data_IF_715585637496
#
_entry.id   IF_715585637496
#
_cell.length_a   1.000
_cell.length_b   1.000
_cell.length_c   1.000
_cell.angle_alpha   90.00
_cell.angle_beta   90.00
_cell.angle_gamma   90.00
#
_symmetry.space_group_name_H-M   'P 1'
#
loop_
_entity.id
_entity.type
_entity.pdbx_description
1 polymer ?
#
# COMPACT_ATOMS: atom_id res chain seq x y z
N UNK A 1 9.15 18.86 -6.92
CA UNK A 1 9.04 18.10 -5.98
C UNK A 1 8.55 16.72 -5.86
N UNK A 2 8.72 15.84 -5.52
CA UNK A 2 8.78 14.40 -5.61
C UNK A 2 7.35 13.90 -5.31
N UNK A 3 6.87 12.78 -5.78
CA UNK A 3 5.45 12.45 -5.74
C UNK A 3 5.35 11.02 -5.51
N UNK A 4 5.43 10.03 -4.48
CA UNK A 4 5.81 8.91 -4.55
C UNK A 4 4.73 8.42 -4.79
N UNK A 5 4.79 7.18 -5.47
CA UNK A 5 3.74 5.95 -6.51
C UNK A 5 4.12 4.86 -6.52
N UNK A 6 2.60 3.75 -6.20
CA UNK A 6 3.27 2.12 -6.31
C UNK A 6 1.95 1.97 -7.54
N UNK A 7 2.59 1.53 -8.71
CA UNK A 7 2.59 0.53 -9.91
C UNK A 7 2.05 -0.81 -9.26
N UNK A 8 1.33 -1.33 -9.09
CA UNK A 8 1.01 -2.78 -8.95
C UNK A 8 0.14 -3.35 -10.47
N UNK A 9 0.95 -4.46 -11.26
CA UNK A 9 0.83 -5.21 -12.28
C UNK A 9 0.26 -6.63 -11.84
N UNK A 10 -1.11 -6.42 -12.20
CA UNK A 10 -1.77 -7.05 -11.60
C UNK A 10 -1.92 -8.81 -12.60
N UNK A 11 -1.70 -8.66 -13.38
CA UNK A 11 -0.97 -9.40 -14.95
C UNK A 11 0.57 -10.33 -14.52
N UNK A 12 1.40 -9.77 -13.98
CA UNK A 12 2.73 -10.37 -13.18
C UNK A 12 2.57 -10.88 -11.83
N UNK A 13 1.09 -10.79 -11.03
CA UNK A 13 1.03 -10.95 -9.38
C UNK A 13 0.92 -13.06 -9.81
N UNK A 14 1.77 -13.22 -8.98
CA UNK A 14 1.42 -14.74 -8.86
C UNK A 14 0.88 -15.31 -7.29
N UNK A 15 0.59 -13.99 -6.56
CA UNK A 15 -0.33 -14.56 -5.16
C UNK A 15 0.84 -15.21 -3.77
N UNK A 16 2.37 -14.77 -4.35
CA UNK A 16 3.21 -15.47 -3.62
C UNK A 16 3.44 -15.38 -2.40
N UNK A 17 2.61 -14.10 -1.81
CA UNK A 17 3.20 -13.44 -0.02
C UNK A 17 4.13 -12.91 -0.07
N UNK A 18 4.92 -13.06 -0.98
CA UNK A 18 6.81 -13.10 -0.35
C UNK A 18 6.84 -11.15 0.57
N UNK A 19 5.92 -10.37 -0.95
CA UNK A 19 6.27 -9.14 -0.39
C UNK A 19 5.07 -8.64 1.12
N UNK A 20 3.94 -9.60 1.28
CA UNK A 20 3.92 -9.52 2.94
C UNK A 20 4.97 -10.14 3.78
N UNK A 21 5.57 -10.72 4.12
CA UNK A 21 6.30 -11.81 4.88
C UNK A 21 7.41 -10.68 4.61
N UNK A 22 8.48 -9.85 3.94
CA UNK A 22 9.24 -8.99 3.58
C UNK A 22 8.75 -7.76 4.20
N UNK A 23 7.62 -7.32 4.27
CA UNK A 23 6.92 -6.42 4.97
C UNK A 23 6.71 -6.52 6.47
N UNK A 24 6.51 -7.32 6.83
CA UNK A 24 6.35 -8.20 7.87
C UNK A 24 7.96 -7.94 8.58
N UNK A 25 8.40 -9.29 8.26
CA UNK A 25 10.11 -8.81 8.67
C UNK A 25 10.58 -7.58 9.10
N UNK A 26 10.68 -6.61 7.97
CA UNK A 26 11.59 -5.60 7.98
C UNK A 26 10.77 -4.64 9.55
N UNK A 27 9.61 -4.29 9.35
CA UNK A 27 8.96 -3.60 10.00
C UNK A 27 8.20 -4.46 11.56
N UNK A 28 9.08 -5.51 12.02
CA UNK A 28 8.93 -6.25 13.37
C UNK A 28 7.11 -6.19 13.58
N UNK A 29 6.55 -6.40 12.56
CA UNK A 29 5.17 -6.35 12.97
C UNK A 29 4.44 -7.79 14.09
N UNK A 30 3.19 -6.86 14.59
CA UNK A 30 2.70 -8.33 15.47
C UNK A 30 2.00 -9.23 14.74
N UNK A 31 1.56 -10.18 15.03
CA UNK A 31 1.30 -11.39 14.27
C UNK A 31 -0.13 -11.18 13.80
N UNK A 32 -0.88 -10.41 14.18
CA UNK A 32 -2.12 -9.79 13.91
C UNK A 32 -2.19 -8.72 12.84
N UNK A 33 -1.03 -7.95 12.75
CA UNK A 33 -0.70 -7.11 12.01
C UNK A 33 -0.22 -6.76 10.48
N UNK A 34 -1.05 -6.95 9.25
CA UNK A 34 -0.31 -7.34 8.22
C UNK A 34 -0.89 -6.05 7.03
N UNK A 35 0.88 -4.82 6.85
CA UNK A 35 0.65 -3.93 5.89
C UNK A 35 0.35 -4.26 4.46
N UNK A 36 0.27 -5.44 3.99
CA UNK A 36 -0.01 -5.65 2.67
C UNK A 36 -0.74 -6.43 2.18
N UNK A 37 -1.59 -7.35 2.33
CA UNK A 37 -2.09 -8.36 2.53
C UNK A 37 -1.90 -8.47 0.81
N UNK A 38 -1.97 -9.62 0.85
CA UNK A 38 -2.75 -10.35 -0.64
C UNK A 38 -3.80 -10.97 -0.71
N UNK A 39 -5.03 -10.68 -1.32
CA UNK A 39 -6.05 -10.66 -1.31
C UNK A 39 -6.60 -11.98 -2.39
N UNK A 40 -6.97 -13.08 -2.22
CA UNK A 40 -7.14 -13.74 -3.51
C UNK A 40 -8.52 -13.78 -4.03
N UNK A 41 -8.85 -12.92 -5.42
CA UNK A 41 -9.91 -12.50 -6.01
C UNK A 41 -10.36 -13.82 -6.67
N UNK A 42 -11.95 -14.12 -5.95
CA UNK A 42 -12.24 -15.42 -6.34
C UNK A 42 -12.17 -15.98 -7.87
N UNK A 43 -12.81 -17.85 -8.48
CA UNK A 43 -12.39 -18.02 -9.01
C UNK A 43 -13.65 -17.16 -10.45
N UNK A 44 -12.88 -16.19 -11.55
CA UNK A 44 -13.66 -15.98 -12.72
C UNK A 44 -13.53 -16.73 -14.13
N UNK A 45 -14.40 -16.60 -14.91
CA UNK A 45 -14.92 -16.97 -16.18
C UNK A 45 -15.82 -18.39 -16.08
N UNK A 46 -15.75 -19.41 -17.05
CA UNK A 46 -16.54 -20.24 -16.96
C UNK A 46 -16.02 -21.60 -17.22
N UNK A 47 -16.53 -23.37 -16.69
CA UNK A 47 -15.39 -23.73 -16.92
C UNK A 47 -15.85 -24.07 -18.83
N UNK A 48 -14.50 -24.60 -19.79
CA UNK A 48 -13.14 -25.20 -18.54
C UNK A 48 -11.71 -24.02 -18.48
N UNK A 49 -12.84 -22.64 -18.70
CA UNK A 49 -12.02 -21.49 -18.86
C UNK A 49 -11.86 -20.46 -17.35
N UNK A 50 -11.41 -21.22 -16.81
CA UNK A 50 -11.41 -20.55 -15.10
C UNK A 50 -10.35 -19.89 -15.12
N UNK A 51 -10.21 -18.62 -14.46
CA UNK A 51 -9.13 -18.25 -13.62
C UNK A 51 -9.49 -17.54 -12.42
N UNK A 52 -8.15 -17.24 -12.26
CA UNK A 52 -7.78 -16.80 -10.51
C UNK A 52 -6.77 -15.16 -10.67
N UNK A 53 -7.37 -14.62 -9.96
CA UNK A 53 -6.61 -13.40 -9.50
C UNK A 53 -5.88 -12.89 -8.19
N UNK A 54 -4.80 -12.04 -8.04
CA UNK A 54 -5.19 -11.63 -7.11
C UNK A 54 -4.58 -10.02 -6.49
N UNK A 55 -4.93 -9.35 -5.79
CA UNK A 55 -5.21 -8.35 -5.42
C UNK A 55 -4.21 -8.05 -4.43
N UNK A 56 -3.00 -7.33 -4.60
CA UNK A 56 -1.88 -7.04 -3.31
C UNK A 56 -2.60 -5.57 -2.92
N UNK A 57 -3.00 -5.69 -1.31
CA UNK A 57 -3.34 -4.34 -1.37
C UNK A 57 -2.02 -3.65 0.05
N UNK A 58 -2.35 -2.12 0.23
CA UNK A 58 -1.70 -1.66 1.27
C UNK A 58 -2.18 -0.04 1.24
N UNK A 59 -1.95 0.80 2.13
CA UNK A 59 -2.44 2.01 2.44
C UNK A 59 -2.00 2.96 0.98
N UNK A 60 -2.74 3.67 0.96
CA UNK A 60 -3.27 4.10 -0.59
C UNK A 60 -2.38 5.31 -0.38
N UNK A 61 -1.98 6.05 0.98
CA UNK A 61 -0.98 6.91 0.62
C UNK A 61 -1.76 8.05 -0.06
N UNK A 62 -3.38 8.32 -0.04
CA UNK A 62 -3.87 9.34 -0.78
C UNK A 62 -3.32 10.61 -0.55
N UNK A 63 -3.81 11.28 -1.86
CA UNK A 63 -3.23 12.55 -1.45
C UNK A 63 -4.06 13.67 -0.67
N UNK A 64 -5.68 13.19 -0.30
CA UNK A 64 -6.49 13.94 0.26
C UNK A 64 -6.72 12.81 1.52
N UNK A 65 -5.81 12.29 2.87
CA UNK A 65 -5.82 11.44 3.40
C UNK A 65 -6.76 11.79 4.68
N UNK A 66 -8.10 10.85 4.90
CA UNK A 66 -9.00 11.24 5.76
C UNK A 66 -8.46 10.71 6.88
N UNK A 67 -7.40 10.37 6.86
CA UNK A 67 -7.11 9.66 8.01
C UNK A 67 -5.93 10.50 8.93
N UNK A 68 -5.76 11.59 8.32
CA UNK A 68 -4.50 12.51 8.29
C UNK A 68 -5.35 13.90 9.61
N UNK A 69 -6.74 14.66 9.11
CA UNK A 69 -7.20 15.52 9.56
C UNK A 69 -8.16 14.80 11.13
N UNK A 70 -8.31 13.50 10.69
CA UNK A 70 -9.38 13.29 11.71
C UNK A 70 -8.74 12.53 12.93
N UNK A 71 -7.07 13.44 13.05
CA UNK A 71 -6.43 12.51 14.39
C UNK A 71 -6.24 13.78 15.50
N UNK A 72 -6.92 12.95 16.71
CA UNK A 72 -7.02 14.25 17.49
C UNK A 72 -5.80 15.18 18.36
N UNK A 73 -4.78 13.88 18.13
CA UNK A 73 -3.54 14.19 18.74
C UNK A 73 -2.52 14.83 17.73
N UNK A 74 -2.94 15.03 16.52
CA UNK A 74 -2.38 15.45 15.55
C UNK A 74 -0.78 14.54 14.78
N UNK A 75 -0.86 12.74 15.34
CA UNK A 75 0.00 12.07 15.25
C UNK A 75 -0.20 11.58 14.03
N UNK A 76 -1.14 11.75 12.90
CA UNK A 76 -1.04 11.32 11.36
C UNK A 76 -0.76 11.99 10.40
N UNK A 77 0.57 11.94 9.64
CA UNK A 77 1.23 12.99 9.22
C UNK A 77 0.86 12.59 7.53
N UNK A 78 1.23 13.64 6.67
CA UNK A 78 1.76 13.33 5.50
C UNK A 78 2.74 14.31 5.34
N UNK A 79 3.70 13.49 4.27
CA UNK A 79 5.24 14.50 3.91
C UNK A 79 4.84 15.30 2.68
N UNK A 80 5.64 16.01 2.49
CA UNK A 80 5.88 16.74 0.77
C UNK A 80 5.70 16.08 -0.13
N UNK A 81 6.36 14.86 0.17
CA UNK A 81 6.43 13.51 -0.73
C UNK A 81 5.42 12.91 -0.90
N UNK A 82 4.04 13.50 -0.20
CA UNK A 82 2.52 12.25 -0.61
C UNK A 82 2.72 11.30 0.59
N UNK A 83 4.15 10.85 1.57
CA UNK A 83 4.02 9.68 2.17
C UNK A 83 2.91 9.66 3.78
N UNK A 84 2.10 9.69 3.39
CA UNK A 84 1.58 9.59 5.01
C UNK A 84 2.00 8.60 6.06
N UNK A 85 2.21 8.55 7.39
CA UNK A 85 2.75 8.15 8.27
C UNK A 85 2.06 8.47 9.55
N UNK A 86 2.49 7.98 11.19
CA UNK A 86 2.14 8.01 12.38
C UNK A 86 3.18 8.08 13.33
N UNK A 87 3.43 9.37 13.59
CA UNK A 87 4.34 9.30 15.18
C UNK A 87 3.58 8.76 16.27
N UNK A 88 4.10 7.92 16.39
CA UNK A 88 3.59 6.79 17.14
C UNK A 88 4.01 7.56 19.47
N UNK A 89 4.73 8.17 19.45
CA UNK A 89 4.43 9.10 20.28
C UNK A 89 3.71 9.83 20.64
N UNK A 90 2.75 10.20 20.07
CA UNK A 90 1.39 11.11 19.68
C UNK A 90 0.80 10.11 19.59
N UNK A 91 0.25 8.92 19.44
CA UNK A 91 -0.49 8.13 18.77
C UNK A 91 -1.22 7.22 20.00
N UNK A 92 -2.08 8.05 20.63
CA UNK A 92 -3.24 7.46 21.87
C UNK A 92 -4.18 6.36 21.20
N UNK A 93 -3.92 5.85 20.10
CA UNK A 93 -4.51 4.81 19.26
C UNK A 93 -6.36 4.68 19.85
N UNK A 94 -6.63 6.25 19.79
CA UNK A 94 -8.28 5.79 19.65
C UNK A 94 -8.93 5.27 18.41
N UNK A 95 -8.30 4.92 17.52
CA UNK A 95 -9.12 4.33 16.29
C UNK A 95 -9.40 4.98 15.53
N UNK A 96 -9.47 6.37 15.86
CA UNK A 96 -10.45 7.09 14.81
C UNK A 96 -10.09 7.55 13.26
N UNK A 97 -8.89 7.60 13.19
CA UNK A 97 -7.68 7.06 11.68
C UNK A 97 -8.10 5.84 11.23
N UNK A 98 -8.08 4.74 11.78
CA UNK A 98 -8.84 3.33 11.45
C UNK A 98 -10.13 3.32 11.23
N UNK A 99 -11.44 3.68 11.63
CA UNK A 99 -12.34 4.03 11.04
C UNK A 99 -12.73 5.00 9.84
N UNK A 100 -11.64 6.18 9.71
CA UNK A 100 -11.88 7.16 8.99
C UNK A 100 -11.17 6.61 7.49
N UNK A 101 -9.99 5.31 7.33
CA UNK A 101 -9.37 4.90 6.37
C UNK A 101 -10.50 3.79 5.51
N UNK A 102 -11.04 4.12 3.74
CA UNK A 102 -11.98 2.90 3.58
C UNK A 102 -11.66 2.25 2.70
N UNK A 103 -10.14 1.95 3.20
CA UNK A 103 -9.01 0.84 2.54
C UNK A 103 -9.30 0.07 4.05
N UNK A 104 -9.21 0.33 4.92
CA UNK A 104 -9.03 -0.84 6.44
C UNK A 104 -7.12 -1.36 6.32
N UNK A 105 -6.54 0.12 6.01
CA UNK A 105 -4.91 -0.20 6.09
C UNK A 105 -4.68 0.24 7.28
N UNK A 106 -5.23 0.12 7.81
CA UNK A 106 -4.85 1.14 9.80
C UNK A 106 -5.40 0.45 10.85
N UNK A 107 -4.40 -0.48 11.75
CA UNK A 107 -4.71 -1.28 12.63
C UNK A 107 -4.18 -0.90 13.87
N UNK A 108 -4.24 -1.81 14.88
CA UNK A 108 -3.53 -1.85 16.09
C UNK A 108 -3.51 -3.22 17.08
N UNK A 109 -2.47 -3.30 17.05
CA UNK A 109 -1.98 -4.75 17.26
C UNK A 109 -3.12 -5.26 18.77
N UNK A 110 -3.73 -5.81 19.00
CA UNK A 110 -4.94 -6.62 19.78
C UNK A 110 -3.89 -7.96 20.70
N UNK A 111 -2.46 -8.13 19.74
CA UNK A 111 -1.47 -9.15 20.74
C UNK A 111 -0.43 -8.51 21.61
N UNK A 112 -0.23 -7.36 21.50
CA UNK A 112 0.75 -6.23 22.11
C UNK A 112 0.14 -5.72 23.55
N UNK A 113 1.05 -5.43 24.97
CA UNK A 113 0.86 -4.86 25.71
C UNK A 113 -0.03 -3.45 25.63
N UNK A 114 -1.06 -3.04 26.09
CA UNK A 114 -1.77 -1.85 25.95
C UNK A 114 -0.99 -0.41 26.14
N UNK A 115 0.55 -0.66 26.73
CA UNK A 115 1.38 0.48 26.51
C UNK A 115 1.89 0.74 24.57
N UNK A 116 1.91 -0.11 24.38
CA UNK A 116 2.52 -0.54 23.39
C UNK A 116 1.60 -0.47 22.23
N UNK A 117 0.19 -0.21 22.56
CA UNK A 117 -0.65 -0.42 21.87
C UNK A 117 -0.70 1.11 20.79
N UNK A 118 -0.04 1.30 19.80
CA UNK A 118 -0.36 2.49 18.69
C UNK A 118 -1.12 1.45 17.00
N UNK A 119 -1.80 2.61 16.73
CA UNK A 119 -1.68 2.40 15.41
C UNK A 119 -0.44 2.62 14.29
N UNK A 120 -0.88 1.23 13.32
CA UNK A 120 0.29 0.94 12.78
C UNK A 120 -0.47 0.96 11.46
N UNK A 121 0.44 1.21 10.33
CA UNK A 121 0.30 1.17 8.75
C UNK A 121 1.53 1.11 7.59
N UNK A 122 1.29 0.84 6.93
CA UNK A 122 2.59 1.04 5.33
C UNK A 122 2.98 2.44 5.77
N UNK A 123 4.16 2.27 5.20
CA UNK A 123 5.02 3.56 5.30
C UNK A 123 5.44 3.54 4.32
N UNK A 124 5.48 3.18 3.01
CA UNK A 124 6.27 3.17 2.01
C UNK A 124 8.33 2.90 2.00
N UNK A 125 8.46 2.33 3.41
CA UNK A 125 9.57 2.11 3.82
C UNK A 125 10.25 3.31 4.58
N UNK A 126 9.54 4.33 4.94
CA UNK A 126 10.42 5.75 4.73
C UNK A 126 11.53 5.72 5.76
N UNK A 127 11.37 5.14 6.56
CA UNK A 127 12.48 4.86 7.18
C UNK A 127 13.95 4.10 6.75
N UNK A 128 13.14 3.42 5.55
CA UNK A 128 14.52 2.74 5.21
C UNK A 128 15.46 4.03 3.93
N UNK A 129 14.11 4.68 3.14
CA UNK A 129 14.36 5.65 2.72
C UNK A 129 14.96 6.71 3.33
N UNK A 130 15.31 6.71 4.22
CA UNK A 130 15.90 7.79 5.01
C UNK A 130 17.36 7.58 5.38
N UNK A 131 17.36 6.51 4.96
CA UNK A 131 18.87 5.32 5.22
C UNK A 131 19.61 5.66 3.99
N UNK A 132 18.75 5.34 3.06
CA UNK A 132 19.24 5.10 1.53
C UNK A 132 17.65 6.09 0.83
N UNK A 133 18.52 6.94 0.10
CA UNK A 133 16.99 7.92 -0.81
C UNK A 133 17.24 7.00 -1.90
N UNK A 134 18.02 5.98 -2.85
CA UNK A 134 17.51 5.25 -3.73
C UNK A 134 17.08 3.85 -3.70
N UNK A 135 17.03 3.49 -2.00
CA UNK A 135 16.60 2.49 -1.91
C UNK A 135 14.70 2.54 -2.04
N UNK A 136 14.42 0.88 -2.54
CA UNK A 136 13.27 0.81 -2.92
C UNK A 136 12.17 0.21 -1.40
N UNK A 137 11.37 0.37 -1.62
CA UNK A 137 10.19 -0.75 -0.40
C UNK A 137 10.44 -2.21 -0.55
N UNK A 138 10.80 -2.72 0.62
CA UNK A 138 11.06 -4.26 0.80
C UNK A 138 10.08 -5.20 -0.27
N UNK A 139 8.70 -4.85 0.02
CA UNK A 139 7.71 -4.95 -1.12
C UNK A 139 7.92 -5.31 -2.72
N UNK A 140 8.66 -4.16 -2.84
CA UNK A 140 9.23 -4.20 -4.00
C UNK A 140 10.28 -5.13 -4.33
N UNK A 141 11.24 -4.93 -3.40
CA UNK A 141 12.51 -5.56 -3.63
C UNK A 141 12.50 -7.20 -3.71
N UNK A 142 11.74 -7.41 -2.60
CA UNK A 142 11.45 -9.09 -2.98
C UNK A 142 10.26 -9.73 -4.14
N UNK A 143 10.20 -8.59 -5.03
CA UNK A 143 8.97 -9.16 -5.91
C UNK A 143 9.40 -9.60 -6.88
N UNK A 144 9.70 -10.85 -7.18
CA UNK A 144 10.35 -11.64 -7.65
C UNK A 144 9.99 -11.78 -9.12
N UNK A 145 8.70 -11.60 -9.59
CA UNK A 145 7.60 -11.06 -10.98
C UNK A 145 7.69 -9.62 -11.49
N UNK A 146 8.35 -8.49 -10.55
CA UNK A 146 8.25 -7.14 -10.42
C UNK A 146 6.73 -6.48 -11.03
N UNK A 147 5.70 -7.13 -10.07
CA UNK A 147 4.36 -6.95 -9.86
C UNK A 147 4.26 -5.58 -9.38
N UNK A 148 5.30 -5.40 -8.02
CA UNK A 148 5.32 -3.92 -7.33
C UNK A 148 6.21 -3.00 -8.09
N UNK A 149 5.96 -1.66 -8.66
CA UNK A 149 6.85 -1.39 -9.08
C UNK A 149 6.73 0.60 -8.49
N UNK A 150 7.72 1.03 -7.84
CA UNK A 150 7.54 2.04 -6.87
C UNK A 150 8.35 2.94 -7.26
N UNK A 151 8.55 4.49 -7.20
CA UNK A 151 9.06 5.65 -7.88
C UNK A 151 8.55 6.78 -8.12
N UNK A 152 8.49 7.98 -8.43
CA UNK A 152 8.17 9.28 -8.27
C UNK A 152 7.27 9.28 -9.35
N UNK A 153 6.27 9.97 -9.32
CA UNK A 153 5.31 10.10 -10.31
C UNK A 153 5.45 11.58 -10.82
N UNK A 154 6.53 12.68 -10.67
CA UNK A 154 6.46 13.73 -10.70
C UNK A 154 7.50 14.04 -11.66
N UNK A 155 8.45 12.75 -11.49
CA UNK A 155 9.85 12.60 -12.92
C UNK A 155 8.67 11.73 -13.84
N UNK A 156 8.81 12.44 -15.18
CA UNK A 156 9.06 11.69 -16.61
C UNK A 156 9.19 10.88 -16.80
N UNK A 157 10.74 10.34 -16.29
CA UNK A 157 11.73 9.21 -16.37
C UNK A 157 11.28 7.92 -16.02
N UNK A 158 10.58 8.16 -14.57
CA UNK A 158 10.64 7.22 -13.96
C UNK A 158 9.59 5.90 -14.24
N UNK A 159 9.98 4.66 -14.31
CA UNK A 159 9.19 3.38 -14.49
C UNK A 159 7.71 3.86 -14.02
N UNK A 160 7.42 3.99 -13.37
CA UNK A 160 5.88 4.57 -12.68
C UNK A 160 5.00 5.63 -13.71
N UNK A 161 5.76 6.74 -14.27
CA UNK A 161 4.96 7.85 -14.94
C UNK A 161 5.13 7.50 -16.46
N UNK A 162 5.85 6.12 -16.71
CA UNK A 162 5.69 5.86 -18.15
C UNK A 162 4.93 4.68 -18.63
N UNK A 163 4.56 3.47 -17.19
CA UNK A 163 3.37 2.92 -17.22
C UNK A 163 2.08 3.64 -17.00
N UNK A 164 1.91 4.34 -16.15
CA UNK A 164 0.65 5.47 -15.69
C UNK A 164 0.30 6.16 -17.07
N UNK A 165 1.37 6.14 -17.86
CA UNK A 165 0.98 7.41 -19.38
C UNK A 165 0.69 6.35 -20.35
N UNK A 166 1.67 5.02 -20.46
CA UNK A 166 1.14 4.37 -21.15
C UNK A 166 0.23 3.23 -21.65
N UNK A 167 -0.16 2.57 -20.28
CA UNK A 167 -1.56 1.76 -20.03
C UNK A 167 -2.41 2.22 -18.99
N UNK A 168 -3.38 1.74 -19.35
CA UNK A 168 -4.76 1.70 -18.99
C UNK A 168 -4.38 1.03 -17.11
N UNK A 169 -4.50 2.15 -16.49
CA UNK A 169 -4.47 1.44 -14.81
C UNK A 169 -5.89 2.48 -13.99
N UNK A 170 -5.96 1.83 -12.50
CA UNK A 170 -7.48 1.65 -11.96
C UNK A 170 -6.77 1.67 -10.71
N UNK A 171 -7.36 2.90 -9.81
CA UNK A 171 -7.15 2.94 -8.05
C UNK A 171 -8.68 2.74 -7.53
N UNK A 172 -8.38 2.04 -6.32
CA UNK A 172 -9.11 1.90 -5.75
C UNK A 172 -10.14 2.76 -5.08
N UNK A 173 -11.42 2.95 -4.89
CA UNK A 173 -12.02 3.69 -4.44
C UNK A 173 -12.15 4.80 -4.90
N UNK A 174 -11.79 5.21 -6.15
CA UNK A 174 -11.41 6.65 -6.60
C UNK A 174 -12.54 7.43 -7.00
N UNK A 175 -13.84 6.96 -6.57
CA UNK A 175 -14.81 8.19 -6.53
C UNK A 175 -15.44 8.35 -5.15
N UNK A 176 -14.50 7.95 -3.74
CA UNK A 176 -14.18 8.78 -2.51
C UNK A 176 -13.20 10.18 -2.97
N UNK A 177 -13.02 10.39 -3.57
CA UNK A 177 -12.07 11.68 -3.87
C UNK A 177 -11.16 11.76 -2.77
N UNK A 178 -10.30 10.35 -2.57
CA UNK A 178 -9.33 10.52 -1.34
C UNK A 178 -8.05 10.84 -2.43
N UNK A 179 -8.11 10.64 -3.83
CA UNK A 179 -6.95 10.36 -4.33
C UNK A 179 -5.65 9.56 -4.11
N UNK A 180 -6.05 8.26 -4.46
CA UNK A 180 -5.18 7.23 -4.01
C UNK A 180 -3.78 7.45 -5.18
N UNK A 181 -3.08 6.59 -4.04
CA UNK A 181 -1.57 6.82 -5.22
C UNK A 181 -1.17 5.52 -5.40
N UNK A 182 -1.90 4.22 -4.90
CA UNK A 182 -1.73 3.09 -5.83
C UNK A 182 -2.35 2.76 -7.24
N UNK A 183 -1.78 2.84 -8.35
CA UNK A 183 -2.37 2.37 -9.54
C UNK A 183 -1.89 0.79 -9.80
N UNK A 184 -3.44 0.26 -10.78
CA UNK A 184 -3.31 -0.87 -10.45
C UNK A 184 -3.07 -0.97 -11.74
N UNK A 185 -2.61 -1.68 -12.43
CA UNK A 185 -2.86 -2.33 -14.19
C UNK A 185 -3.54 -3.73 -13.97
N UNK A 186 -4.98 -3.74 -14.32
CA UNK A 186 -5.97 -4.91 -13.97
C UNK A 186 -5.41 -6.23 -14.91
N UNK A 187 -5.54 -7.03 -14.30
CA UNK A 187 -5.10 -8.34 -15.45
C UNK A 187 -6.39 -8.47 -15.93
N UNK A 188 -5.87 -8.66 -17.72
CA UNK A 188 -6.58 -8.99 -18.92
C UNK A 188 -7.55 -9.80 -18.34
N UNK A 189 -8.62 -10.00 -18.22
CA UNK A 189 -9.52 -10.94 -17.81
C UNK A 189 -9.19 -12.09 -19.09
N UNK A 190 -8.72 -13.55 -18.30
CA UNK A 190 -8.16 -14.14 -19.03
C UNK A 190 -9.01 -14.92 -20.14
N UNK A 191 -9.26 -14.34 -21.37
CA UNK A 191 -10.25 -15.23 -22.41
C UNK A 191 -9.06 -16.83 -22.84
N UNK A 192 -8.94 -17.52 -22.17
CA UNK A 192 -8.48 -18.87 -22.84
C UNK A 192 -9.29 -18.79 -24.15
#
# INVERSE_FOLDING_TARGET
>A
MTRYVMVIDQRRCIGCHSCTVACRTWNDLPLDIVYNPVLTEGVKGTWPNVHRSWLPTLCMHCEKPACVPCCPTGASHQDEDGVVWIDYDKCMACLACVNACPYGMRDQSKLQPRLHRFVRKCTFCRDHRAADPGAEPYCVATCHQKARIFGDLDDPNSEVSKLIGSVETVRLLEDLGTGPQIYYIPELGGKA
#
